data_IF_835097356830
#
_entry.id   IF_835097356830
#
_cell.length_a   1.000
_cell.length_b   1.000
_cell.length_c   1.000
_cell.angle_alpha   90.00
_cell.angle_beta   90.00
_cell.angle_gamma   90.00
#
_symmetry.space_group_name_H-M   'P 1'
#
loop_
_entity.id
_entity.type
_entity.pdbx_description
1 polymer ?
#
# COMPACT_ATOMS: atom_id res chain seq x y z
N UNK A 1 -37.89 56.05 24.07
CA UNK A 1 -36.89 57.08 23.83
C UNK A 1 -35.50 57.51 24.91
N UNK A 2 -34.40 57.00 24.64
CA UNK A 2 -33.44 57.10 24.75
C UNK A 2 -32.02 56.48 24.68
N UNK A 3 -30.98 57.36 23.33
CA UNK A 3 -30.16 57.02 22.89
C UNK A 3 -28.99 56.53 23.58
N UNK A 4 -28.25 56.09 23.87
CA UNK A 4 -26.60 55.92 24.09
C UNK A 4 -25.93 54.99 22.98
N UNK A 5 -24.83 55.59 22.31
CA UNK A 5 -23.88 55.37 21.75
C UNK A 5 -22.93 55.41 22.57
N UNK A 6 -21.60 54.16 22.59
CA UNK A 6 -20.57 54.20 22.88
C UNK A 6 -19.75 53.41 22.13
N UNK A 7 -18.71 54.02 21.70
CA UNK A 7 -17.43 53.51 20.57
C UNK A 7 -16.51 52.55 20.87
N UNK A 8 -16.09 52.00 20.12
CA UNK A 8 -15.46 50.56 19.86
C UNK A 8 -14.40 50.13 21.19
N UNK A 9 -14.29 48.65 20.86
CA UNK A 9 -13.07 48.10 20.80
C UNK A 9 -12.72 46.92 19.90
N UNK A 10 -12.31 46.78 18.91
CA UNK A 10 -11.75 46.07 17.85
C UNK A 10 -11.03 44.98 19.11
N UNK A 11 -11.23 43.61 19.39
CA UNK A 11 -10.61 42.75 19.26
C UNK A 11 -10.63 41.47 18.40
N UNK A 12 -9.02 42.11 17.26
CA UNK A 12 -9.04 41.18 16.32
C UNK A 12 -8.14 39.92 17.24
N UNK A 13 -9.35 38.60 17.73
CA UNK A 13 -8.39 37.82 17.80
C UNK A 13 -7.98 36.75 16.73
N UNK A 14 -6.37 36.34 16.03
CA UNK A 14 -6.20 35.59 16.10
C UNK A 14 -6.00 34.33 16.24
N UNK A 15 -7.16 33.51 16.37
CA UNK A 15 -7.41 32.21 16.53
C UNK A 15 -6.81 31.74 15.50
N UNK A 16 -5.59 31.30 15.45
CA UNK A 16 -4.57 30.38 14.56
C UNK A 16 -5.00 29.24 14.78
N UNK A 17 -5.89 28.59 13.63
CA UNK A 17 -6.14 27.79 13.01
C UNK A 17 -5.62 26.21 13.42
N UNK A 18 -5.70 25.49 14.54
CA UNK A 18 -6.03 24.41 14.76
C UNK A 18 -6.05 23.35 13.12
N UNK A 19 -5.00 23.70 12.55
CA UNK A 19 -4.77 22.46 11.54
C UNK A 19 -4.40 21.21 12.03
N UNK A 20 -4.53 20.96 13.15
CA UNK A 20 -4.47 19.65 13.63
C UNK A 20 -4.00 18.69 12.45
N UNK A 21 -2.43 18.54 11.72
CA UNK A 21 -2.43 18.08 10.78
C UNK A 21 -2.84 16.53 11.14
N UNK A 22 -3.47 15.45 11.18
CA UNK A 22 -3.08 14.27 10.90
C UNK A 22 -1.79 14.09 10.38
N UNK A 23 -0.81 13.41 11.38
CA UNK A 23 -0.30 12.73 10.69
C UNK A 23 -0.76 11.15 11.31
N UNK A 24 -1.18 11.37 9.72
CA UNK A 24 -1.19 9.81 9.36
C UNK A 24 -0.47 9.33 9.48
N UNK A 25 -0.95 8.07 10.37
CA UNK A 25 0.23 6.78 10.56
C UNK A 25 0.34 6.44 9.38
N UNK A 26 1.67 6.01 8.47
CA UNK A 26 1.34 5.76 7.43
C UNK A 26 1.29 4.57 7.27
N UNK A 27 -0.75 3.91 7.27
CA UNK A 27 -0.98 2.84 6.93
C UNK A 27 0.08 1.84 5.80
N UNK A 28 0.58 0.66 5.91
CA UNK A 28 1.45 -0.11 5.24
C UNK A 28 0.34 -0.14 3.69
N UNK A 29 1.18 0.19 2.30
CA UNK A 29 0.54 -0.03 1.72
C UNK A 29 0.98 -1.16 0.83
N UNK A 30 0.90 -1.09 -0.59
CA UNK A 30 1.50 -2.06 -1.67
C UNK A 30 2.65 -1.82 -2.46
N UNK A 31 3.05 -3.07 -2.54
CA UNK A 31 3.98 -2.75 -3.59
C UNK A 31 4.66 -3.72 -5.09
N UNK A 32 4.47 -3.01 -6.18
CA UNK A 32 4.32 -3.49 -7.19
C UNK A 32 5.72 -3.73 -7.88
N UNK A 33 6.20 -5.35 -8.20
CA UNK A 33 7.66 -5.65 -8.58
C UNK A 33 7.45 -6.95 -9.72
N UNK A 34 8.12 -7.20 -10.17
CA UNK A 34 8.56 -8.19 -10.91
C UNK A 34 9.31 -9.19 -10.13
N UNK A 35 8.75 -10.65 -10.04
CA UNK A 35 9.27 -11.52 -9.01
C UNK A 35 10.03 -12.48 -9.59
N UNK A 36 11.31 -12.81 -9.76
CA UNK A 36 11.81 -13.95 -10.81
C UNK A 36 11.71 -15.13 -10.03
N UNK A 37 11.31 -15.97 -10.56
CA UNK A 37 11.70 -17.39 -10.41
C UNK A 37 12.75 -18.42 -11.36
N UNK A 38 13.25 -18.86 -11.13
CA UNK A 38 14.51 -19.50 -11.85
C UNK A 38 13.59 -20.74 -12.19
N UNK A 39 12.46 -21.48 -11.62
CA UNK A 39 11.74 -22.40 -12.13
C UNK A 39 10.34 -22.38 -12.90
N UNK A 40 10.23 -20.88 -12.98
CA UNK A 40 8.89 -20.61 -13.47
C UNK A 40 8.94 -19.03 -13.58
N UNK A 41 8.86 -18.24 -14.85
CA UNK A 41 8.48 -16.95 -15.09
C UNK A 41 9.61 -15.91 -14.15
N UNK A 42 9.28 -14.77 -15.13
CA UNK A 42 9.05 -13.42 -14.01
C UNK A 42 7.34 -13.87 -13.92
N UNK A 43 6.90 -12.92 -12.61
CA UNK A 43 5.86 -13.11 -12.16
C UNK A 43 5.19 -11.25 -12.21
N UNK A 44 4.35 -10.79 -12.20
CA UNK A 44 3.80 -9.38 -12.30
C UNK A 44 3.33 -9.37 -10.61
N UNK A 45 3.93 -9.08 -9.70
CA UNK A 45 3.37 -9.46 -8.21
C UNK A 45 3.07 -7.82 -7.61
N UNK A 46 1.93 -7.95 -7.01
CA UNK A 46 1.69 -6.61 -5.52
C UNK A 46 1.90 -7.51 -4.85
N UNK A 47 2.56 -7.16 -3.23
CA UNK A 47 2.48 -7.21 -2.21
C UNK A 47 2.25 -6.30 -1.44
N UNK A 48 1.14 -7.06 -0.70
CA UNK A 48 0.61 -5.73 0.76
C UNK A 48 0.02 -7.02 2.28
N UNK A 49 -0.09 -6.24 2.96
CA UNK A 49 0.48 -4.87 3.50
C UNK A 49 2.64 -4.38 3.62
N UNK A 50 2.43 -3.47 2.93
CA UNK A 50 4.33 -3.37 2.79
C UNK A 50 4.47 -1.58 3.35
N UNK A 51 5.28 -1.35 3.85
CA UNK A 51 5.76 0.28 4.08
C UNK A 51 6.50 0.73 2.80
N UNK A 52 7.16 1.68 2.49
CA UNK A 52 8.24 1.87 1.26
C UNK A 52 9.34 1.45 1.57
N UNK A 53 9.78 1.74 3.18
CA UNK A 53 11.25 1.42 3.29
C UNK A 53 11.26 -0.38 3.08
N UNK A 54 10.48 -1.05 3.19
CA UNK A 54 10.31 -2.74 2.74
C UNK A 54 10.41 -2.90 1.02
N UNK A 55 9.32 -2.03 0.89
CA UNK A 55 9.74 -2.02 -0.82
C UNK A 55 10.68 -1.10 -1.70
N UNK A 56 11.64 -0.78 -1.12
CA UNK A 56 12.61 -0.16 -1.84
C UNK A 56 13.79 -1.13 -1.09
N UNK A 57 13.72 -1.76 0.06
CA UNK A 57 14.90 -3.05 0.50
C UNK A 57 14.61 -3.99 -0.51
N UNK A 58 13.41 -4.35 -0.97
CA UNK A 58 12.56 -5.65 -1.82
C UNK A 58 13.36 -5.05 -3.54
N UNK A 59 13.45 -3.74 -3.54
CA UNK A 59 13.66 -2.85 -5.28
C UNK A 59 15.31 -2.91 -5.06
N UNK A 60 16.19 -3.93 -4.07
CA UNK A 60 17.25 -3.82 -3.81
C UNK A 60 17.87 -5.30 -4.14
N UNK A 61 16.83 -5.80 -4.23
CA UNK A 61 17.26 -7.40 -4.13
C UNK A 61 17.48 -8.24 -5.82
N UNK A 62 17.93 -8.32 -5.86
CA UNK A 62 18.25 -9.03 -7.55
C UNK A 62 17.73 -8.40 -9.00
N UNK A 63 16.62 -8.38 -8.96
CA UNK A 63 16.12 -8.31 -10.41
C UNK A 63 14.64 -7.35 -10.15
N UNK A 64 13.98 -7.23 -9.08
CA UNK A 64 13.09 -6.65 -8.66
C UNK A 64 13.48 -4.73 -8.46
N UNK A 65 14.34 -4.46 -9.57
CA UNK A 65 14.51 -2.70 -9.18
C UNK A 65 13.28 -2.03 -9.62
N UNK A 66 12.61 -2.38 -10.51
CA UNK A 66 11.44 -1.70 -11.18
C UNK A 66 10.06 -1.77 -10.08
N UNK A 67 10.75 -1.99 -8.52
CA UNK A 67 9.37 -2.08 -7.13
C UNK A 67 9.42 -0.76 -6.71
N UNK A 68 7.57 -0.88 -6.87
CA UNK A 68 7.15 0.75 -6.86
C UNK A 68 6.06 0.89 -5.76
N UNK A 69 6.58 1.30 -4.33
CA UNK A 69 5.68 1.61 -3.23
C UNK A 69 3.89 2.92 -3.77
N UNK A 70 3.03 1.89 -3.50
CA UNK A 70 1.65 3.24 -3.09
C UNK A 70 0.81 2.60 -2.07
N UNK A 71 0.08 3.97 -1.86
CA UNK A 71 -0.87 3.77 -0.64
C UNK A 71 -1.74 2.67 -0.86
N UNK A 72 -2.26 2.30 0.25
CA UNK A 72 -3.64 1.52 -0.13
C UNK A 72 -3.30 -0.06 -0.57
N UNK A 73 -4.62 -0.47 -0.91
CA UNK A 73 -4.14 -2.03 -1.38
C UNK A 73 -4.23 -2.47 -2.77
N UNK A 74 -3.73 -3.38 -3.11
CA UNK A 74 -3.39 -4.17 -4.06
C UNK A 74 -4.55 -3.66 -5.06
N UNK A 75 -4.39 -3.57 -6.42
CA UNK A 75 -5.21 -3.95 -7.00
C UNK A 75 -6.03 -5.06 -7.78
N UNK A 76 -7.03 -5.37 -7.59
CA UNK A 76 -7.73 -6.74 -8.12
C UNK A 76 -8.09 -6.57 -9.86
N UNK A 77 -7.71 -5.68 -10.38
CA UNK A 77 -7.95 -6.21 -11.78
C UNK A 77 -7.23 -7.12 -12.29
N UNK A 78 -7.34 -8.05 -13.08
CA UNK A 78 -6.88 -9.13 -13.99
C UNK A 78 -5.89 -10.00 -12.85
N UNK A 79 -6.32 -9.85 -11.51
CA UNK A 79 -5.97 -10.92 -10.82
C UNK A 79 -6.34 -12.45 -11.20
N UNK A 80 -5.00 -13.35 -11.44
CA UNK A 80 -4.88 -14.34 -11.58
C UNK A 80 -5.07 -15.26 -10.20
N UNK A 81 -4.59 -14.93 -8.66
CA UNK A 81 -5.26 -14.86 -8.09
C UNK A 81 -3.95 -14.52 -6.46
N UNK A 82 -4.44 -15.03 -5.23
CA UNK A 82 -3.42 -14.12 -4.36
C UNK A 82 -2.86 -15.52 -3.31
N UNK A 83 -1.80 -15.33 -3.12
CA UNK A 83 -1.00 -16.08 -1.85
C UNK A 83 -1.50 -15.51 -0.84
N UNK A 84 -1.61 -15.78 -0.04
CA UNK A 84 -1.59 -15.06 1.79
C UNK A 84 -1.08 -16.18 2.59
N UNK A 85 0.02 -15.10 2.34
CA UNK A 85 1.76 -15.77 3.57
C UNK A 85 0.93 -15.50 4.74
N UNK A 86 0.15 -14.87 5.75
CA UNK A 86 -0.43 -14.60 6.75
C UNK A 86 0.25 -13.15 7.31
N UNK A 87 1.23 -12.86 7.16
CA UNK A 87 2.22 -11.47 7.00
C UNK A 87 1.78 -10.49 6.49
N UNK A 88 2.18 -10.75 5.05
CA UNK A 88 2.03 -10.36 3.35
C UNK A 88 1.24 -11.28 2.58
N UNK A 89 0.72 -10.93 2.21
CA UNK A 89 -0.38 -11.59 0.75
C UNK A 89 0.69 -10.89 -0.91
N UNK A 90 0.49 -11.79 -1.55
CA UNK A 90 1.09 -11.94 -2.73
C UNK A 90 0.16 -12.04 -3.96
N UNK A 91 -0.19 -11.12 -4.42
CA UNK A 91 -0.96 -10.85 -5.73
C UNK A 91 -1.05 -10.88 -6.77
N UNK A 92 -0.90 -12.04 -7.40
CA UNK A 92 -0.23 -12.16 -9.02
C UNK A 92 -1.24 -12.07 -10.29
N UNK A 93 -0.71 -11.56 -11.41
CA UNK A 93 -1.86 -10.49 -12.40
C UNK A 93 -0.94 -11.13 -13.67
N UNK A 94 -0.18 -12.11 -13.57
CA UNK A 94 -0.11 -13.08 -14.78
C UNK A 94 0.31 -14.56 -14.30
N UNK A 95 0.96 -15.54 -15.00
CA UNK A 95 1.23 -16.95 -14.73
C UNK A 95 0.44 -18.09 -14.65
N UNK A 96 0.79 -19.24 -14.62
CA UNK A 96 0.01 -20.54 -14.98
C UNK A 96 -0.74 -20.25 -13.13
N UNK A 97 -2.12 -20.39 -13.06
CA UNK A 97 -2.66 -20.40 -11.48
C UNK A 97 -2.05 -21.63 -10.64
N UNK A 98 -2.15 -23.00 -11.45
CA UNK A 98 -1.98 -24.37 -11.22
C UNK A 98 -0.51 -24.15 -10.40
N UNK A 99 0.87 -23.87 -11.28
CA UNK A 99 1.81 -23.56 -11.01
C UNK A 99 2.01 -22.41 -9.79
N UNK A 100 1.42 -21.66 -10.07
CA UNK A 100 1.36 -20.55 -8.59
C UNK A 100 0.53 -20.92 -7.27
N UNK A 101 -0.08 -21.73 -7.12
CA UNK A 101 -0.91 -22.13 -6.27
C UNK A 101 0.34 -23.50 -5.63
N UNK A 102 0.97 -24.08 -6.45
CA UNK A 102 2.01 -24.86 -5.89
C UNK A 102 3.12 -24.42 -5.26
N UNK A 103 3.45 -22.98 -6.08
CA UNK A 103 4.83 -21.97 -5.53
C UNK A 103 4.10 -21.41 -4.24
N UNK A 104 2.96 -21.16 -4.01
CA UNK A 104 2.40 -20.40 -2.85
C UNK A 104 2.86 -21.35 -1.52
N UNK A 105 2.04 -22.80 -1.79
CA UNK A 105 2.56 -23.81 -1.19
C UNK A 105 3.79 -23.98 -0.30
N UNK A 106 4.47 -23.80 -1.73
CA UNK A 106 6.38 -24.18 -0.88
C UNK A 106 6.58 -22.82 -0.24
N UNK A 107 5.77 -21.47 0.28
CA UNK A 107 6.39 -20.52 0.93
C UNK A 107 5.16 -20.19 2.06
N UNK A 108 4.74 -21.61 2.41
CA UNK A 108 3.99 -21.88 3.70
C UNK A 108 2.53 -21.06 3.46
N UNK A 109 2.13 -20.15 2.49
CA UNK A 109 0.78 -19.53 1.89
C UNK A 109 -0.09 -19.99 1.87
N UNK A 110 -1.33 -19.94 1.59
CA UNK A 110 -2.84 -20.09 1.41
C UNK A 110 -2.90 -19.55 0.31
N UNK A 111 -3.11 -20.42 -1.18
CA UNK A 111 -3.81 -19.83 -2.38
C UNK A 111 -5.21 -19.76 -2.41
N UNK A 112 -5.25 -18.67 -3.14
CA UNK A 112 -6.95 -18.29 -3.55
C UNK A 112 -7.05 -17.98 -4.99
N UNK A 113 -8.10 -18.35 -5.39
CA UNK A 113 -8.63 -17.56 -6.88
C UNK A 113 -9.20 -16.51 -6.85
N UNK A 114 -9.28 -15.30 -7.31
CA UNK A 114 -10.23 -14.39 -7.66
C UNK A 114 -11.42 -14.18 -7.59
#
# INVERSE_FOLDING_TARGET
>A
MMTRLTLRMAAVALAAGSFAGSALADEPGHCVYIQQNMFAGPFHVCEMPIDAARCDELGKTDENKDAVHAAGACPTESLVGTCDKGATKLLYYDGDPSGLEIGCGFQDGTWSTP
#
